data_IF_925101314313
#
_entry.id   IF_925101314313
#
_cell.length_a   1.000
_cell.length_b   1.000
_cell.length_c   1.000
_cell.angle_alpha   90.00
_cell.angle_beta   90.00
_cell.angle_gamma   90.00
#
_symmetry.space_group_name_H-M   'P 1'
#
loop_
_entity.id
_entity.type
_entity.pdbx_description
1 polymer ?
#
# COMPACT_ATOMS: atom_id res chain seq x y z
N UNK A 1 12.70 6.02 -2.02
CA UNK A 1 13.64 4.95 -0.89
C UNK A 1 12.95 4.87 0.54
N UNK A 2 13.24 4.04 1.31
CA UNK A 2 13.20 3.89 2.51
C UNK A 2 11.75 4.11 3.24
N UNK A 3 10.41 3.36 2.36
CA UNK A 3 9.40 2.82 3.10
C UNK A 3 9.33 1.56 3.79
N UNK A 4 8.67 1.44 4.34
CA UNK A 4 8.98 0.26 5.52
C UNK A 4 8.80 -0.56 4.99
N UNK A 5 7.33 -1.03 4.37
CA UNK A 5 7.08 -1.83 3.54
C UNK A 5 7.55 -2.26 2.39
N UNK A 6 8.20 -1.60 1.67
CA UNK A 6 8.80 -1.57 0.61
C UNK A 6 10.08 -2.42 0.65
N UNK A 7 11.15 -1.91 2.15
CA UNK A 7 12.04 -2.63 2.66
C UNK A 7 12.11 -3.60 3.49
N UNK A 8 10.81 -3.91 3.96
CA UNK A 8 10.93 -4.84 4.56
C UNK A 8 10.70 -6.13 3.62
N UNK A 9 9.29 -5.82 2.59
CA UNK A 9 8.96 -7.08 1.27
C UNK A 9 10.93 -7.05 0.23
N UNK A 10 11.14 -6.03 0.48
CA UNK A 10 12.34 -6.28 -0.37
C UNK A 10 13.53 -7.44 0.47
N UNK A 11 13.68 -7.10 1.45
CA UNK A 11 14.92 -8.12 2.45
C UNK A 11 13.89 -9.45 2.36
N UNK A 12 12.79 -9.65 2.94
CA UNK A 12 11.86 -10.97 2.81
C UNK A 12 12.17 -11.95 1.45
N UNK A 13 12.25 -10.90 0.29
CA UNK A 13 12.28 -11.93 -0.51
C UNK A 13 13.68 -11.97 -0.99
N UNK A 14 14.14 -11.39 -0.75
CA UNK A 14 16.56 -11.78 -1.30
C UNK A 14 16.67 -12.26 -0.14
N UNK A 15 15.59 -12.68 0.92
CA UNK A 15 16.72 -13.66 2.24
C UNK A 15 15.66 -14.98 1.86
N UNK A 16 15.03 -15.06 0.80
CA UNK A 16 14.24 -16.33 0.42
C UNK A 16 14.57 -17.45 -0.38
N UNK A 17 15.31 -18.31 -0.43
CA UNK A 17 16.49 -19.18 -0.96
C UNK A 17 15.67 -19.52 -2.21
N UNK A 18 14.33 -19.54 -2.25
CA UNK A 18 13.73 -19.95 -3.20
C UNK A 18 13.57 -19.30 -4.64
N UNK A 19 14.03 -17.94 -4.83
CA UNK A 19 13.50 -17.00 -5.80
C UNK A 19 14.88 -16.49 -5.92
N UNK A 20 15.30 -17.07 -7.16
CA UNK A 20 16.52 -16.13 -8.18
C UNK A 20 15.78 -14.81 -8.62
N UNK A 21 16.23 -13.84 -7.93
CA UNK A 21 14.94 -12.35 -8.72
C UNK A 21 16.38 -11.20 -8.25
N UNK A 22 16.01 -10.40 -9.38
CA UNK A 22 16.81 -8.56 -9.29
C UNK A 22 15.64 -7.89 -8.29
N UNK A 23 15.77 -6.92 -7.68
CA UNK A 23 14.93 -6.07 -7.01
C UNK A 23 15.80 -4.92 -6.79
N UNK A 24 15.20 -3.86 -7.20
CA UNK A 24 16.09 -2.63 -7.47
C UNK A 24 14.77 -1.80 -7.21
N UNK A 25 15.25 -0.55 -5.80
CA UNK A 25 14.73 0.24 -5.09
C UNK A 25 14.83 1.58 -6.14
N UNK A 26 13.32 2.22 -6.75
CA UNK A 26 13.62 3.73 -7.71
C UNK A 26 12.85 4.61 -6.49
N UNK A 27 13.11 5.71 -6.54
CA UNK A 27 13.20 6.67 -5.58
C UNK A 27 11.77 7.55 -6.53
N UNK A 28 10.76 7.86 -5.95
CA UNK A 28 9.60 8.48 -6.84
C UNK A 28 9.61 9.93 -6.21
N UNK A 29 11.10 10.18 -5.06
CA UNK A 29 11.08 11.74 -5.21
C UNK A 29 11.57 12.44 -6.02
N UNK A 30 10.82 13.18 -6.61
CA UNK A 30 11.51 14.53 -8.21
C UNK A 30 10.93 13.64 -9.29
N UNK A 31 12.08 13.92 -10.12
CA UNK A 31 11.77 13.30 -11.35
C UNK A 31 12.68 12.13 -12.19
N UNK A 32 13.91 11.61 -10.97
CA UNK A 32 14.53 11.06 -11.53
C UNK A 32 13.66 9.29 -11.64
N UNK A 33 12.89 8.84 -11.42
CA UNK A 33 11.80 7.48 -11.90
C UNK A 33 11.57 7.48 -12.88
N UNK A 34 11.40 8.81 -13.63
CA UNK A 34 10.86 8.60 -15.44
C UNK A 34 12.28 8.59 -15.90
N UNK A 35 13.47 8.49 -15.72
CA UNK A 35 14.96 8.34 -16.44
C UNK A 35 15.22 6.62 -15.93
N UNK A 36 14.35 5.92 -15.13
CA UNK A 36 14.53 4.64 -14.58
C UNK A 36 14.01 4.13 -16.01
N UNK A 37 15.07 2.66 -16.51
CA UNK A 37 14.84 1.68 -17.42
C UNK A 37 14.05 0.89 -16.88
N UNK A 38 12.62 0.95 -17.14
CA UNK A 38 11.61 -0.53 -16.59
C UNK A 38 11.47 -1.37 -17.61
N UNK A 39 12.25 -1.48 -18.42
CA UNK A 39 11.87 -2.68 -19.65
C UNK A 39 12.78 -3.60 -18.85
N UNK A 40 13.81 -3.92 -18.40
CA UNK A 40 14.27 -4.87 -17.46
C UNK A 40 13.90 -5.68 -16.48
N UNK A 41 12.09 -5.12 -15.90
CA UNK A 41 11.61 -5.81 -15.37
C UNK A 41 10.30 -6.25 -15.56
N UNK A 42 9.83 -7.36 -15.02
CA UNK A 42 8.51 -8.10 -15.35
C UNK A 42 7.25 -7.33 -14.17
N UNK A 43 7.81 -7.36 -12.86
CA UNK A 43 6.79 -6.68 -12.00
C UNK A 43 7.48 -5.14 -11.14
N UNK A 44 6.53 -4.32 -11.37
CA UNK A 44 6.90 -2.97 -10.43
C UNK A 44 5.78 -3.42 -8.97
N UNK A 45 6.47 -3.41 -7.75
CA UNK A 45 6.08 -3.09 -6.95
C UNK A 45 5.55 -1.72 -6.00
N UNK A 46 4.57 -0.73 -6.52
CA UNK A 46 4.55 0.49 -6.00
C UNK A 46 4.11 0.57 -4.82
N UNK A 47 4.55 1.25 -4.00
CA UNK A 47 4.56 1.65 -2.28
C UNK A 47 5.05 3.40 -1.88
N UNK A 48 4.78 4.06 -2.59
CA UNK A 48 5.08 5.16 -2.44
C UNK A 48 3.76 5.94 -2.35
N UNK A 49 3.56 6.91 -1.46
CA UNK A 49 2.10 7.34 -0.84
C UNK A 49 2.58 7.93 0.51
N UNK A 50 1.21 8.81 0.73
CA UNK A 50 1.65 9.71 1.74
C UNK A 50 0.57 8.91 3.07
N UNK A 51 0.71 8.63 3.64
CA UNK A 51 -0.30 7.59 4.74
C UNK A 51 -0.80 8.41 5.80
N UNK A 52 -1.29 9.23 6.63
CA UNK A 52 -1.27 9.72 7.80
C UNK A 52 -3.37 9.90 8.03
N UNK A 53 -3.83 9.84 8.89
CA UNK A 53 -5.35 9.92 8.98
C UNK A 53 -5.60 11.48 9.79
N UNK A 54 -4.38 12.39 10.33
CA UNK A 54 -5.10 13.59 10.61
C UNK A 54 -3.81 14.52 10.15
N UNK A 55 -4.31 14.14 8.67
CA UNK A 55 -3.69 15.56 7.48
C UNK A 55 -4.04 16.83 7.72
N UNK A 56 -3.82 17.79 7.99
CA UNK A 56 -4.13 18.93 7.39
C UNK A 56 -4.85 19.21 6.59
N UNK A 57 -6.08 19.91 6.26
CA UNK A 57 -6.76 20.06 4.78
C UNK A 57 -6.11 20.78 3.91
N UNK A 58 -4.92 21.63 4.55
CA UNK A 58 -4.00 21.71 3.17
C UNK A 58 -3.08 20.97 2.35
N UNK A 59 -3.57 20.08 3.31
CA UNK A 59 -2.02 18.62 2.19
C UNK A 59 -3.10 18.03 1.46
N UNK A 60 -4.55 18.04 1.15
CA UNK A 60 -5.18 17.11 0.65
C UNK A 60 -4.66 17.24 -0.93
N UNK A 61 -4.17 18.55 -1.92
CA UNK A 61 -3.90 18.49 -2.80
C UNK A 61 -2.54 17.27 -3.32
N UNK A 62 -1.88 17.86 -2.23
CA UNK A 62 -0.96 16.82 -2.12
C UNK A 62 -0.76 15.17 -2.33
N UNK A 63 -1.89 14.94 -1.12
CA UNK A 63 -2.20 13.65 -1.62
C UNK A 63 -2.93 13.33 -3.18
N UNK A 64 -3.61 13.92 -3.50
CA UNK A 64 -3.81 13.35 -4.82
C UNK A 64 -2.80 13.37 -5.86
N UNK A 65 -2.26 14.36 -5.78
CA UNK A 65 -1.00 14.13 -6.28
C UNK A 65 0.61 13.14 -6.21
N UNK A 66 0.63 12.55 -5.30
CA UNK A 66 0.85 11.80 -4.62
C UNK A 66 0.41 10.80 -4.88
N UNK A 67 -0.67 10.31 -4.47
CA UNK A 67 -1.39 9.01 -4.05
C UNK A 67 -1.84 8.64 -5.33
N UNK A 68 -2.39 9.53 -6.05
CA UNK A 68 -2.98 9.47 -7.49
C UNK A 68 -2.25 9.87 -8.52
N UNK A 69 -1.96 11.17 -8.80
CA UNK A 69 -1.28 11.38 -9.99
C UNK A 69 0.38 10.34 -10.28
N UNK A 70 1.10 10.06 -9.43
CA UNK A 70 2.18 9.56 -9.61
C UNK A 70 2.19 8.00 -9.50
N UNK A 71 0.83 7.56 -8.91
CA UNK A 71 0.59 6.19 -9.15
C UNK A 71 0.26 5.22 -10.39
N UNK A 72 -0.53 6.41 -11.01
CA UNK A 72 -1.41 6.48 -12.34
C UNK A 72 0.16 6.77 -13.36
N UNK A 73 0.42 7.62 -13.20
CA UNK A 73 1.76 8.34 -14.06
C UNK A 73 3.31 6.71 -14.48
N UNK A 74 3.40 6.60 -12.66
CA UNK A 74 4.26 5.37 -12.70
C UNK A 74 3.77 4.10 -13.56
N UNK A 75 2.49 3.95 -13.54
CA UNK A 75 2.09 2.66 -13.79
C UNK A 75 2.22 2.58 -15.61
N UNK A 76 1.84 3.73 -15.83
CA UNK A 76 1.73 4.35 -17.54
C UNK A 76 2.86 3.84 -18.09
N UNK A 77 4.27 4.92 -17.65
CA UNK A 77 5.84 4.19 -17.76
C UNK A 77 5.90 2.73 -17.86
N UNK A 78 5.76 1.88 -16.12
CA UNK A 78 5.56 0.70 -16.62
C UNK A 78 5.03 -0.12 -17.38
N UNK A 79 3.92 0.36 -17.81
CA UNK A 79 3.55 -0.32 -19.37
C UNK A 79 3.36 0.17 -20.33
N UNK A 80 4.30 1.31 -20.96
CA UNK A 80 4.61 1.54 -21.81
C UNK A 80 6.12 0.41 -22.27
N UNK A 81 7.13 0.43 -21.14
CA UNK A 81 7.84 -0.05 -21.16
C UNK A 81 7.84 -1.40 -21.28
N UNK A 82 6.66 -2.30 -21.49
CA UNK A 82 6.36 -3.85 -21.30
C UNK A 82 6.56 -4.63 -20.39
N UNK A 83 6.65 -3.93 -19.03
CA UNK A 83 6.36 -4.54 -17.25
C UNK A 83 5.06 -5.31 -17.71
N UNK A 84 4.85 -6.10 -16.77
CA UNK A 84 3.71 -7.60 -16.89
C UNK A 84 2.77 -6.86 -15.73
N UNK A 85 3.38 -6.83 -14.69
CA UNK A 85 2.56 -6.93 -13.73
C UNK A 85 2.64 -5.44 -13.04
N UNK A 86 1.55 -4.53 -12.44
CA UNK A 86 2.09 -3.78 -11.38
C UNK A 86 1.04 -3.83 -10.28
N UNK A 87 1.78 -3.84 -8.75
CA UNK A 87 1.19 -4.12 -7.64
C UNK A 87 1.22 -2.85 -6.98
N UNK A 88 -0.42 -2.29 -6.49
CA UNK A 88 -0.71 -1.51 -6.04
C UNK A 88 -0.87 -1.57 -4.71
N UNK A 89 -0.27 -0.26 -3.37
CA UNK A 89 -0.46 -0.36 -2.31
C UNK A 89 -1.00 -0.04 -2.02
N UNK A 90 -2.75 -0.27 -1.88
CA UNK A 90 -3.51 0.67 -1.58
C UNK A 90 -3.47 0.55 -0.05
N UNK A 91 -5.10 0.38 0.17
CA UNK A 91 -5.40 0.55 2.00
C UNK A 91 -6.59 0.28 2.03
N UNK A 92 -7.18 -0.44 3.19
CA UNK A 92 -8.70 -0.43 3.61
C UNK A 92 -9.50 0.49 4.19
N UNK A 93 -8.36 2.30 3.76
CA UNK A 93 -9.23 3.19 4.53
C UNK A 93 -10.29 3.43 2.92
N UNK A 94 -9.94 3.03 1.71
CA UNK A 94 -10.73 2.92 0.50
C UNK A 94 -12.33 2.59 1.43
N UNK A 95 -12.72 2.22 2.06
CA UNK A 95 -14.14 1.73 2.51
C UNK A 95 -14.49 2.99 3.25
N UNK A 96 -13.60 3.25 4.48
CA UNK A 96 -14.06 4.21 5.28
C UNK A 96 -13.60 4.57 6.00
N UNK A 97 -13.30 5.00 7.17
CA UNK A 97 -12.93 5.33 9.07
C UNK A 97 -14.55 5.33 9.40
N UNK A 98 -14.40 4.33 10.38
CA UNK A 98 -15.57 4.14 11.00
C UNK A 98 -15.45 5.15 12.24
N UNK A 99 -16.37 6.03 12.40
CA UNK A 99 -16.20 6.88 13.78
C UNK A 99 -16.94 6.50 14.63
N UNK A 100 -17.49 5.16 14.44
CA UNK A 100 -18.81 4.30 14.95
C UNK A 100 -17.74 3.23 16.30
N UNK A 101 -18.86 3.11 17.24
CA UNK A 101 -18.15 2.56 17.90
C UNK A 101 -18.76 1.15 18.13
N UNK A 102 -19.74 1.28 16.55
CA UNK A 102 -20.21 -0.34 16.28
C UNK A 102 -19.18 -1.34 15.37
N UNK A 103 -19.26 -2.33 15.81
CA UNK A 103 -18.36 -3.24 14.79
C UNK A 103 -18.67 -3.41 13.26
N UNK A 104 -17.65 -3.10 12.81
CA UNK A 104 -18.21 -3.07 11.13
C UNK A 104 -17.44 -4.67 10.59
N UNK A 105 -18.34 -5.13 9.89
CA UNK A 105 -17.44 -6.22 9.29
C UNK A 105 -17.14 -6.05 7.42
N UNK A 106 -15.91 -5.47 6.96
CA UNK A 106 -15.35 -5.22 5.22
C UNK A 106 -15.81 -7.19 4.91
N UNK A 107 -16.43 -7.04 3.84
CA UNK A 107 -16.71 -8.51 3.08
C UNK A 107 -16.03 -7.80 1.70
N UNK A 108 -16.06 -9.47 0.76
CA UNK A 108 -15.64 -9.08 -0.82
C UNK A 108 -16.63 -8.12 -1.22
N UNK A 109 -18.03 -7.88 -0.70
CA UNK A 109 -19.20 -7.46 -1.52
C UNK A 109 -19.26 -5.94 -0.97
N UNK A 110 -17.87 -5.44 0.40
CA UNK A 110 -18.67 -4.10 0.67
C UNK A 110 -17.61 -3.23 -0.52
N UNK A 111 -18.71 -1.94 -0.55
CA UNK A 111 -18.28 -1.24 -1.79
C UNK A 111 -17.74 -0.08 -1.17
N UNK A 112 -16.55 0.44 -1.89
CA UNK A 112 -15.75 1.08 -1.64
C UNK A 112 -16.22 2.66 -1.60
N UNK A 113 -16.16 2.92 -0.31
CA UNK A 113 -16.93 4.86 0.25
C UNK A 113 -16.05 5.70 1.07
N UNK A 114 -14.71 5.90 0.68
CA UNK A 114 -14.00 6.70 1.53
C UNK A 114 -14.42 8.18 1.95
N UNK A 115 -14.31 8.39 3.13
CA UNK A 115 -14.59 9.74 3.94
C UNK A 115 -13.41 10.92 4.18
N UNK A 116 -12.55 10.65 3.35
CA UNK A 116 -11.21 11.32 3.58
C UNK A 116 -10.75 11.80 2.44
N UNK A 117 -9.75 12.88 2.13
CA UNK A 117 -8.93 12.50 1.05
C UNK A 117 -7.69 11.72 0.86
N UNK A 118 -7.43 11.21 1.69
CA UNK A 118 -6.56 9.82 1.51
C UNK A 118 -7.27 8.48 1.28
N UNK A 119 -8.20 8.31 1.76
CA UNK A 119 -8.89 6.73 0.86
C UNK A 119 -9.37 7.55 -0.42
N UNK A 120 -10.14 8.34 -0.50
CA UNK A 120 -10.19 8.65 -1.94
C UNK A 120 -9.37 8.90 -3.00
N UNK A 121 -8.39 9.61 -2.29
CA UNK A 121 -7.30 9.83 -3.78
C UNK A 121 -6.16 8.40 -3.49
N UNK A 122 -6.59 7.28 -2.86
CA UNK A 122 -6.06 6.04 -3.34
C UNK A 122 -7.41 5.26 -3.68
N UNK A 123 -8.38 5.51 -3.48
CA UNK A 123 -9.50 4.69 -4.68
C UNK A 123 -9.57 5.13 -6.21
N UNK A 124 -9.38 6.93 -6.33
CA UNK A 124 -9.31 7.37 -7.39
C UNK A 124 -7.85 6.25 -7.70
N UNK A 125 -6.61 6.34 -7.73
CA UNK A 125 -5.80 5.48 -8.26
C UNK A 125 -5.82 4.75 -8.50
N UNK A 126 -6.84 3.49 -7.55
CA UNK A 126 -6.97 2.77 -8.48
C UNK A 126 -7.94 2.49 -9.39
N UNK A 127 -9.25 3.44 -9.56
CA UNK A 127 -10.14 3.44 -10.68
C UNK A 127 -9.07 3.12 -11.73
N UNK A 128 -8.12 4.68 -12.11
CA UNK A 128 -6.82 4.80 -13.20
C UNK A 128 -6.11 4.02 -13.25
N UNK A 129 -5.90 2.68 -12.27
CA UNK A 129 -5.06 1.51 -12.64
C UNK A 129 -5.75 0.74 -13.24
N UNK A 130 -7.19 0.46 -13.00
CA UNK A 130 -8.21 -0.44 -13.72
C UNK A 130 -8.15 -0.04 -15.56
N UNK A 131 -8.21 1.32 -15.53
CA UNK A 131 -7.99 1.69 -16.76
C UNK A 131 -6.90 1.68 -17.75
N UNK A 132 -5.81 1.34 -16.90
CA UNK A 132 -4.82 0.57 -17.98
C UNK A 132 -4.65 -0.49 -18.12
N UNK A 133 -5.14 -1.72 -17.21
CA UNK A 133 -5.46 -3.26 -17.36
C UNK A 133 -5.76 -3.86 -19.01
N UNK A 134 -4.64 -4.62 -19.36
CA UNK A 134 -4.57 -5.24 -20.26
C UNK A 134 -4.47 -6.62 -20.35
N UNK A 135 -4.56 -7.14 -21.23
CA UNK A 135 -3.92 -8.81 -21.53
C UNK A 135 -2.28 -9.14 -20.51
N UNK A 136 -1.55 -8.00 -21.74
CA UNK A 136 -0.22 -7.81 -21.18
C UNK A 136 -0.02 -6.60 -20.07
N UNK A 137 -0.69 -6.46 -18.96
CA UNK A 137 -0.45 -5.36 -18.11
C UNK A 137 -1.36 -5.87 -17.04
N UNK A 138 -1.58 -6.51 -16.32
CA UNK A 138 -1.77 -6.66 -14.83
C UNK A 138 -1.79 -6.12 -13.85
N UNK A 139 -2.91 -5.58 -13.00
CA UNK A 139 -3.17 -4.85 -12.10
C UNK A 139 -3.19 -5.71 -10.85
N UNK A 140 -2.71 -5.31 -9.45
CA UNK A 140 -2.74 -6.40 -8.45
C UNK A 140 -2.96 -5.55 -7.62
N UNK A 141 -4.17 -5.07 -7.20
CA UNK A 141 -4.58 -3.84 -5.81
C UNK A 141 -4.37 -4.95 -4.37
N UNK A 142 -3.33 -4.07 -3.72
CA UNK A 142 -3.61 -4.55 -2.24
C UNK A 142 -4.57 -3.68 -1.00
N UNK A 143 -5.27 -3.88 -0.26
CA UNK A 143 -6.01 -3.34 0.58
C UNK A 143 -5.58 -3.63 2.00
N UNK A 144 -4.71 -3.64 2.47
CA UNK A 144 -4.35 -4.47 3.58
C UNK A 144 -4.69 -3.20 4.70
N UNK A 145 -5.37 -3.87 5.84
CA UNK A 145 -5.74 -3.41 7.61
C UNK A 145 -4.32 -2.97 8.23
N UNK A 146 -4.36 -2.58 9.08
CA UNK A 146 -2.92 -1.82 9.98
C UNK A 146 -1.96 -3.64 9.54
N UNK A 147 -0.83 -2.91 9.65
CA UNK A 147 0.60 -3.62 9.00
C UNK A 147 0.95 -3.15 10.23
N UNK A 148 1.37 -4.73 11.07
CA UNK A 148 2.25 -4.36 12.33
C UNK A 148 3.37 -5.16 12.24
N UNK A 149 4.56 -5.04 13.21
CA UNK A 149 5.98 -6.02 12.72
C UNK A 149 7.31 -4.90 13.33
N UNK A 150 8.48 -5.97 13.49
CA UNK A 150 9.32 -4.96 13.98
C UNK A 150 10.06 -3.71 12.75
N UNK A 151 9.72 -2.68 13.90
CA UNK A 151 9.74 -1.26 13.67
C UNK A 151 8.94 -0.50 12.54
N UNK A 152 7.58 -1.18 12.79
CA UNK A 152 6.37 -0.88 11.90
C UNK A 152 6.41 0.72 12.43
N UNK A 153 5.43 1.48 11.71
CA UNK A 153 5.39 3.26 11.87
C UNK A 153 3.98 3.27 11.73
N UNK A 154 3.23 4.58 12.34
CA UNK A 154 2.11 4.57 12.48
C UNK A 154 1.09 4.33 13.26
N UNK A 155 -0.13 3.80 13.57
CA UNK A 155 -1.25 3.32 14.68
C UNK A 155 -0.27 2.31 15.42
N UNK A 156 -0.03 0.93 15.15
CA UNK A 156 0.53 0.44 16.53
C UNK A 156 0.95 0.51 17.11
N UNK A 157 2.43 1.07 17.24
CA UNK A 157 3.50 1.75 18.24
C UNK A 157 2.67 2.57 19.21
N UNK A 158 1.88 3.11 17.88
CA UNK A 158 0.92 3.90 19.49
C UNK A 158 0.14 3.76 20.25
N UNK A 159 -0.65 2.74 19.70
CA UNK A 159 -1.03 1.59 20.41
C UNK A 159 -0.38 0.67 21.49
N UNK A 160 0.19 0.55 21.02
CA UNK A 160 1.00 -0.70 22.09
C UNK A 160 1.87 0.11 22.93
N UNK A 161 2.37 1.40 22.78
CA UNK A 161 2.48 2.25 23.74
C UNK A 161 1.80 2.56 24.81
N UNK A 162 0.49 3.06 24.26
CA UNK A 162 -1.04 3.55 25.23
C UNK A 162 -1.23 1.76 25.94
N UNK A 163 -1.26 0.94 25.29
CA UNK A 163 -1.73 -0.38 25.97
C UNK A 163 -0.44 -0.51 27.29
N UNK A 164 0.80 0.14 27.47
CA UNK A 164 1.98 -0.36 28.16
C UNK A 164 1.95 0.97 29.43
N UNK A 165 1.23 2.00 29.00
CA UNK A 165 1.16 3.12 29.75
C UNK A 165 -0.41 3.61 30.96
N UNK A 166 -1.07 2.82 30.39
CA UNK A 166 -2.51 3.03 30.95
C UNK A 166 -2.87 1.78 32.28
N UNK A 167 -3.22 2.46 33.33
CA UNK A 167 -2.79 1.17 34.73
C UNK A 167 -4.58 0.42 34.22
N UNK A 168 -5.66 1.35 33.79
CA UNK A 168 -6.70 0.57 33.53
C UNK A 168 -7.19 0.69 31.68
N UNK A 169 -7.30 -0.15 31.27
CA UNK A 169 -7.81 -0.77 29.94
C UNK A 169 -9.13 -0.94 29.85
N UNK A 170 -9.99 0.08 29.22
CA UNK A 170 -11.63 0.13 29.00
C UNK A 170 -12.02 -1.04 28.50
N UNK A 171 -12.84 -1.66 29.24
CA UNK A 171 -13.19 -3.26 28.27
C UNK A 171 -14.42 -2.62 27.63
N UNK A 172 -14.08 -2.61 26.38
CA UNK A 172 -14.90 -2.57 24.96
C UNK A 172 -14.89 -3.72 24.02
N UNK A 173 -15.82 -4.14 23.60
CA UNK A 173 -15.33 -5.07 22.88
C UNK A 173 -15.20 -4.96 21.58
N UNK A 174 -13.67 -4.17 20.96
CA UNK A 174 -12.94 -3.83 19.87
C UNK A 174 -12.18 -4.75 19.41
N UNK A 175 -12.51 -5.33 17.80
CA UNK A 175 -11.70 -5.85 17.29
C UNK A 175 -11.06 -4.82 16.05
N UNK A 176 -9.79 -5.73 15.50
CA UNK A 176 -9.63 -5.22 14.26
C UNK A 176 -8.46 -5.90 13.59
N UNK A 177 -8.96 -5.70 12.71
CA UNK A 177 -7.66 -6.64 11.85
C UNK A 177 -6.30 -6.18 11.49
N UNK A 178 -5.50 -6.71 11.58
CA UNK A 178 -4.01 -6.55 11.60
C UNK A 178 -3.37 -7.73 10.70
N UNK A 179 -2.57 -7.18 10.34
CA UNK A 179 -1.76 -7.92 8.99
C UNK A 179 0.04 -7.45 9.47
N UNK A 180 0.29 -9.13 9.66
CA UNK A 180 1.98 -9.28 10.10
C UNK A 180 3.13 -8.67 8.76
N UNK A 181 3.81 -7.74 8.86
CA UNK A 181 4.69 -7.33 7.88
C UNK A 181 5.08 -8.84 6.78
N UNK A 182 5.40 -9.63 8.05
CA UNK A 182 6.24 -10.65 6.74
C UNK A 182 5.18 -11.50 6.11
N UNK A 183 3.90 -11.77 6.80
CA UNK A 183 2.59 -12.09 5.74
C UNK A 183 2.26 -11.61 4.46
N UNK A 184 2.36 -9.97 4.85
CA UNK A 184 2.12 -9.01 3.57
C UNK A 184 3.21 -9.68 2.70
N UNK A 185 4.30 -9.55 3.10
CA UNK A 185 6.01 -10.17 2.39
C UNK A 185 5.97 -11.06 1.76
N UNK A 186 5.25 -12.48 2.59
CA UNK A 186 4.90 -13.71 1.47
C UNK A 186 3.91 -13.29 0.71
N UNK A 187 2.92 -12.72 1.14
CA UNK A 187 2.06 -12.69 0.14
C UNK A 187 2.09 -11.74 -1.38
N UNK A 188 3.25 -10.63 -0.88
CA UNK A 188 3.68 -10.14 -2.53
C UNK A 188 4.76 -10.87 -3.17
N UNK A 189 5.55 -12.04 -2.59
CA UNK A 189 6.36 -12.23 -2.75
C UNK A 189 5.57 -13.80 -3.99
N UNK A 190 4.37 -14.43 -3.64
CA UNK A 190 3.21 -14.85 -4.14
C UNK A 190 2.52 -14.28 -5.14
N UNK A 191 2.49 -13.41 -5.13
CA UNK A 191 1.94 -12.45 -6.11
C UNK A 191 3.07 -12.06 -7.19
N UNK A 192 4.25 -11.75 -6.74
CA UNK A 192 5.29 -11.71 -8.19
C UNK A 192 5.86 -12.76 -8.46
N UNK A 193 5.33 -14.05 -8.13
CA UNK A 193 5.80 -15.23 -8.48
C UNK A 193 5.03 -15.92 -9.50
N UNK A 194 3.77 -15.48 -9.31
CA UNK A 194 2.72 -15.95 -10.12
C UNK A 194 2.54 -15.11 -11.99
N UNK A 195 2.55 -15.78 -12.64
CA UNK A 195 2.24 -15.27 -14.04
C UNK A 195 1.19 -15.44 -14.19
#
# INVERSE_FOLDING_TARGET
>A
AGSYVGESVRKYILNSAAVECRIDAVDTMGDNWKKADYGQYDVVFHVAGIAHVNADPKMEPLYYKVNRDLTIEVAKYAKAAGVKQFIFMSSQIVFHESRSLKSEILTRSTQPNPNGFYGDSKLQAENGLHELESDDFKVCILRPCMIYGPNAKGNFPRLARLATKVPVFPCWHNKRSMLYIDNLAEFVKQAVMRE
#
